data_IF_603348011243
#
_entry.id   IF_603348011243
#
_cell.length_a   1.000
_cell.length_b   1.000
_cell.length_c   1.000
_cell.angle_alpha   90.00
_cell.angle_beta   90.00
_cell.angle_gamma   90.00
#
_symmetry.space_group_name_H-M   'P 1'
#
loop_
_entity.id
_entity.type
_entity.pdbx_description
1 polymer ?
#
# COMPACT_ATOMS: atom_id res chain seq x y z
N UNK A 1 4.53 4.48 -17.32
CA UNK A 1 5.02 5.98 -17.38
C UNK A 1 5.04 6.50 -15.84
N UNK A 2 6.13 6.02 -15.84
CA UNK A 2 6.69 6.42 -14.04
C UNK A 2 6.37 7.83 -13.89
N UNK A 3 5.00 8.64 -13.01
CA UNK A 3 4.70 9.35 -12.87
C UNK A 3 5.22 9.67 -10.87
N UNK A 4 6.22 10.49 -10.88
CA UNK A 4 6.21 11.95 -9.96
C UNK A 4 7.98 12.08 -9.37
N UNK A 5 8.12 13.45 -10.03
CA UNK A 5 9.60 13.88 -10.37
C UNK A 5 9.97 13.82 -9.02
N UNK A 6 11.24 13.59 -9.05
CA UNK A 6 12.75 13.71 -8.17
C UNK A 6 13.36 15.32 -8.06
N UNK A 7 13.31 15.96 -7.36
CA UNK A 7 13.94 17.25 -7.24
C UNK A 7 15.05 16.51 -6.69
N UNK A 8 16.20 17.43 -7.03
CA UNK A 8 18.17 16.87 -7.11
C UNK A 8 18.63 17.06 -5.90
N UNK A 9 19.69 16.64 -6.02
CA UNK A 9 21.27 17.01 -4.92
C UNK A 9 22.21 16.34 -5.38
N UNK A 10 22.89 17.02 -5.83
CA UNK A 10 24.47 16.54 -6.66
C UNK A 10 25.38 15.77 -5.74
N UNK A 11 26.14 15.15 -5.91
CA UNK A 11 27.34 14.86 -6.09
C UNK A 11 28.09 13.38 -6.46
N UNK A 12 29.38 13.50 -7.39
CA UNK A 12 29.69 12.29 -8.57
C UNK A 12 30.85 11.74 -6.97
N UNK A 13 30.92 10.55 -7.97
CA UNK A 13 32.26 9.31 -8.36
C UNK A 13 31.83 7.96 -7.84
N UNK A 14 32.19 7.28 -9.40
CA UNK A 14 31.76 5.85 -9.64
C UNK A 14 32.17 4.76 -8.73
N UNK A 15 31.13 4.28 -7.66
CA UNK A 15 30.83 2.76 -7.19
C UNK A 15 29.75 2.79 -6.54
N UNK A 16 28.68 2.28 -7.35
CA UNK A 16 27.27 2.07 -6.24
C UNK A 16 26.65 3.65 -5.52
N UNK A 17 27.37 4.92 -5.81
CA UNK A 17 26.97 5.83 -5.15
C UNK A 17 25.31 6.35 -6.01
N UNK A 18 24.42 5.97 -4.88
CA UNK A 18 23.44 6.94 -4.61
C UNK A 18 22.35 6.43 -4.91
N UNK A 19 22.10 4.59 -4.69
CA UNK A 19 20.77 4.02 -4.64
C UNK A 19 19.77 4.56 -3.47
N UNK A 20 19.21 5.66 -3.48
CA UNK A 20 18.27 6.40 -2.45
C UNK A 20 16.71 5.30 -2.94
N UNK A 21 16.47 5.11 -1.27
CA UNK A 21 15.00 4.12 -1.22
C UNK A 21 14.18 5.59 -2.82
N UNK A 22 13.01 4.68 -3.41
CA UNK A 22 12.18 5.14 -4.45
C UNK A 22 10.87 5.75 -2.91
N UNK A 23 10.68 7.42 -3.56
CA UNK A 23 9.75 8.23 -2.88
C UNK A 23 8.29 7.40 -2.57
N UNK A 24 7.51 7.51 -1.25
CA UNK A 24 6.67 7.48 -1.30
C UNK A 24 5.67 7.48 -2.95
N UNK A 25 4.49 6.96 -2.64
CA UNK A 25 3.74 6.34 -3.41
C UNK A 25 4.48 6.22 -4.90
N UNK A 26 5.95 5.69 -4.89
CA UNK A 26 6.49 5.12 -6.37
C UNK A 26 5.69 3.68 -6.13
N UNK A 27 4.91 3.81 -7.37
CA UNK A 27 3.82 2.33 -8.59
C UNK A 27 5.36 1.71 -9.08
N UNK A 28 5.40 0.69 -9.43
CA UNK A 28 5.85 -0.41 -10.07
C UNK A 28 4.71 -1.52 -11.03
N UNK A 29 4.71 -1.12 -11.90
CA UNK A 29 3.49 -2.37 -12.92
C UNK A 29 4.32 -2.87 -13.38
N UNK A 30 4.08 -4.56 -13.13
CA UNK A 30 5.19 -5.16 -14.02
C UNK A 30 4.06 -5.61 -15.04
N UNK A 31 2.97 -5.13 -15.15
CA UNK A 31 1.76 -5.40 -16.75
C UNK A 31 1.59 -4.23 -17.85
N UNK A 32 2.44 -3.68 -17.93
CA UNK A 32 2.46 -2.73 -19.23
C UNK A 32 1.41 -3.92 -20.43
N UNK A 33 0.14 -3.58 -20.39
CA UNK A 33 -0.69 -4.29 -21.35
C UNK A 33 -1.48 -2.87 -21.46
N UNK A 34 -1.56 -1.92 -22.28
CA UNK A 34 -2.38 -0.83 -22.47
C UNK A 34 -3.15 -1.91 -23.65
N UNK A 35 -4.12 -2.16 -23.68
CA UNK A 35 -5.05 -2.57 -25.02
C UNK A 35 -5.36 -4.41 -25.41
N UNK A 36 -6.17 -4.91 -24.30
CA UNK A 36 -6.45 -6.51 -24.55
C UNK A 36 -6.57 -7.35 -24.34
N UNK A 37 -5.51 -7.91 -23.08
CA UNK A 37 -5.15 -8.75 -22.40
C UNK A 37 -5.29 -8.94 -20.98
N UNK A 38 -6.68 -8.62 -20.24
CA UNK A 38 -7.18 -8.91 -19.29
C UNK A 38 -7.37 -10.27 -19.56
N UNK A 39 -5.87 -11.19 -19.14
CA UNK A 39 -5.92 -12.82 -19.13
C UNK A 39 -6.18 -13.64 -17.83
N UNK A 40 -8.18 -13.12 -17.76
CA UNK A 40 -8.76 -13.28 -16.65
C UNK A 40 -9.36 -12.55 -15.20
N UNK A 41 -9.50 -11.24 -15.73
CA UNK A 41 -9.91 -10.36 -14.55
C UNK A 41 -8.78 -9.90 -13.69
N UNK A 42 -7.62 -10.30 -14.08
CA UNK A 42 -6.77 -10.17 -13.01
C UNK A 42 -5.47 -9.45 -13.28
N UNK A 43 -5.19 -8.53 -12.64
CA UNK A 43 -4.01 -8.03 -12.82
C UNK A 43 -3.31 -7.51 -10.97
N UNK A 44 -1.89 -7.13 -11.58
CA UNK A 44 -1.61 -6.71 -9.89
C UNK A 44 0.01 -5.97 -10.40
N UNK A 45 0.03 -4.66 -9.15
CA UNK A 45 1.31 -4.02 -8.55
C UNK A 45 1.54 -3.76 -7.67
N UNK A 46 3.09 -3.49 -7.79
CA UNK A 46 3.83 -3.19 -6.45
C UNK A 46 3.90 -1.37 -6.26
N UNK A 47 3.42 -1.01 -5.21
CA UNK A 47 3.52 0.25 -4.42
C UNK A 47 4.23 0.29 -3.34
N UNK A 48 4.88 1.63 -3.23
CA UNK A 48 5.64 1.88 -2.08
C UNK A 48 4.85 2.61 -1.08
N UNK A 49 4.36 2.57 0.08
CA UNK A 49 3.19 3.53 0.77
C UNK A 49 4.03 4.49 1.91
N UNK A 50 4.89 3.72 2.11
CA UNK A 50 5.59 4.73 3.39
C UNK A 50 7.03 5.02 2.96
N UNK A 51 7.49 6.32 3.54
CA UNK A 51 8.92 7.16 3.87
C UNK A 51 10.14 5.86 4.74
N UNK A 52 10.98 5.50 4.21
CA UNK A 52 12.09 4.99 4.52
C UNK A 52 12.86 6.10 5.00
N UNK A 53 13.06 6.11 5.90
CA UNK A 53 14.54 6.88 5.67
C UNK A 53 16.32 5.98 6.41
N UNK A 54 15.51 5.07 6.98
CA UNK A 54 16.66 4.48 7.19
C UNK A 54 16.62 2.49 6.98
N UNK A 55 17.59 1.87 6.48
CA UNK A 55 17.11 0.38 5.22
C UNK A 55 16.42 0.90 4.40
N UNK A 56 16.16 -0.14 3.51
CA UNK A 56 15.44 -0.46 2.19
C UNK A 56 13.78 -0.50 2.04
N UNK A 57 13.50 0.32 1.30
CA UNK A 57 11.76 0.30 1.26
C UNK A 57 11.41 -0.79 0.93
N UNK A 58 10.67 -1.58 1.55
CA UNK A 58 9.99 -2.88 0.98
C UNK A 58 8.58 -2.52 0.19
N UNK A 59 8.55 -2.66 -1.22
CA UNK A 59 7.56 -2.35 -1.68
C UNK A 59 6.17 -3.49 -1.01
N UNK A 60 4.88 -2.90 -1.42
CA UNK A 60 4.06 -3.84 -1.50
C UNK A 60 3.19 -3.99 -2.19
N UNK A 61 3.09 -5.75 -2.14
CA UNK A 61 2.81 -6.14 -3.71
C UNK A 61 0.75 -6.11 -3.71
N UNK A 62 0.52 -5.88 -4.54
CA UNK A 62 -1.17 -5.62 -4.49
C UNK A 62 -1.43 -6.36 -6.21
N UNK A 63 -2.30 -7.81 -5.84
CA UNK A 63 -3.29 -8.09 -7.02
C UNK A 63 -4.40 -8.03 -6.63
N UNK A 64 -5.22 -7.73 -7.66
CA UNK A 64 -6.57 -7.04 -8.32
C UNK A 64 -7.38 -8.04 -8.52
N UNK A 65 -7.90 -9.14 -7.94
CA UNK A 65 -8.13 -10.21 -8.54
C UNK A 65 -9.83 -10.32 -9.22
N UNK A 66 -10.23 -9.17 -8.93
CA UNK A 66 -11.74 -8.66 -9.55
C UNK A 66 -11.87 -7.48 -9.66
N UNK A 67 -12.07 -6.50 -10.79
CA UNK A 67 -12.58 -5.81 -11.29
C UNK A 67 -13.62 -5.08 -11.89
N UNK A 68 -15.12 -4.91 -11.37
CA UNK A 68 -16.21 -4.40 -12.17
C UNK A 68 -16.08 -2.75 -12.13
N UNK A 69 -15.93 -2.14 -11.49
CA UNK A 69 -15.81 -0.68 -11.66
C UNK A 69 -15.40 0.18 -12.01
N UNK A 70 -15.04 -0.03 -13.38
CA UNK A 70 -14.87 0.52 -15.01
C UNK A 70 -13.77 1.64 -14.29
N UNK A 71 -12.77 1.69 -13.19
CA UNK A 71 -12.18 2.97 -13.18
C UNK A 71 -10.99 2.73 -14.11
N UNK A 72 -10.42 3.51 -14.18
CA UNK A 72 -8.65 3.45 -14.57
C UNK A 72 -7.98 2.89 -13.16
N UNK A 73 -7.07 1.90 -13.96
CA UNK A 73 -6.17 1.46 -12.72
C UNK A 73 -5.62 2.45 -11.82
N UNK A 74 -4.90 3.54 -12.64
CA UNK A 74 -4.28 4.60 -11.90
C UNK A 74 -5.32 5.08 -10.82
N UNK A 75 -6.63 5.22 -11.24
CA UNK A 75 -7.50 5.54 -9.95
C UNK A 75 -7.81 4.39 -8.64
N UNK A 76 -7.41 3.54 -8.83
CA UNK A 76 -7.16 2.15 -8.00
C UNK A 76 -5.96 2.51 -7.07
N UNK A 77 -4.92 2.47 -7.94
CA UNK A 77 -3.41 2.72 -7.32
C UNK A 77 -3.73 3.72 -6.31
N UNK A 78 -4.23 4.97 -6.95
CA UNK A 78 -3.82 6.31 -6.28
C UNK A 78 -5.37 5.93 -4.33
N UNK A 79 -6.15 5.57 -5.24
CA UNK A 79 -7.13 4.92 -3.90
C UNK A 79 -6.55 4.13 -2.94
N UNK A 80 -5.58 2.86 -3.03
CA UNK A 80 -5.00 2.20 -2.70
C UNK A 80 -3.76 3.16 -1.84
N UNK A 81 -3.03 4.01 -2.25
CA UNK A 81 -2.36 4.65 -1.38
C UNK A 81 -2.86 5.45 -0.34
N UNK A 82 -4.11 6.11 -0.81
CA UNK A 82 -4.48 6.92 -0.08
C UNK A 82 -5.34 6.28 1.65
N UNK A 83 -5.56 5.15 1.25
CA UNK A 83 -6.53 4.35 2.22
C UNK A 83 -5.21 3.93 3.31
N UNK A 84 -4.17 4.03 2.77
CA UNK A 84 -2.32 3.70 3.23
C UNK A 84 -2.76 5.21 4.32
N UNK A 85 -2.83 6.05 4.46
CA UNK A 85 -2.85 6.99 5.14
C UNK A 85 -3.87 7.30 6.44
N UNK A 86 -4.81 6.44 6.20
CA UNK A 86 -5.94 6.55 7.15
C UNK A 86 -5.75 5.55 8.43
N UNK A 87 -4.68 5.29 8.73
CA UNK A 87 -4.68 4.61 9.94
C UNK A 87 -4.13 5.71 10.96
N UNK A 88 -5.35 5.50 12.10
CA UNK A 88 -5.33 6.76 12.94
C UNK A 88 -4.15 6.80 13.99
N UNK A 89 -3.44 5.12 14.55
CA UNK A 89 -2.34 4.89 15.19
C UNK A 89 -1.25 5.87 14.86
N UNK A 90 -1.21 6.04 14.12
CA UNK A 90 0.35 6.27 13.18
C UNK A 90 0.39 7.50 12.31
N UNK A 91 1.03 8.24 12.65
CA UNK A 91 0.96 9.89 11.76
C UNK A 91 1.90 9.31 10.55
N UNK A 92 0.95 8.72 9.28
CA UNK A 92 2.04 8.85 7.93
C UNK A 92 1.23 6.95 7.18
N UNK A 93 2.41 7.18 6.26
CA UNK A 93 1.66 6.05 5.49
C UNK A 93 2.13 4.80 6.18
N UNK A 94 1.09 3.79 5.83
CA UNK A 94 1.35 2.69 6.31
C UNK A 94 1.56 1.53 5.42
N UNK A 95 2.31 0.51 5.69
CA UNK A 95 2.74 -0.72 4.46
C UNK A 95 0.94 -0.88 3.80
N UNK A 96 0.42 -1.67 4.51
CA UNK A 96 -1.25 -1.99 4.24
C UNK A 96 -2.16 -0.88 4.12
N UNK A 97 -2.96 -1.03 3.54
CA UNK A 97 -4.33 -0.28 3.71
C UNK A 97 -4.79 -0.44 4.97
N UNK A 98 -5.39 1.04 5.35
CA UNK A 98 -6.00 1.06 6.91
C UNK A 98 -7.44 -0.17 6.99
N UNK A 99 -7.86 -0.47 5.96
CA UNK A 99 -8.80 -1.61 6.30
C UNK A 99 -8.41 -2.75 6.63
N UNK A 100 -7.65 -3.38 5.58
CA UNK A 100 -6.43 -4.70 5.62
C UNK A 100 -5.97 -4.27 7.41
N UNK A 101 -4.83 -3.42 7.72
CA UNK A 101 -4.17 -3.28 8.73
C UNK A 101 -5.57 -3.31 10.26
N UNK A 102 -6.70 -2.61 9.92
CA UNK A 102 -7.79 -2.62 11.06
C UNK A 102 -7.99 -4.25 11.19
N UNK A 103 -8.28 -5.25 10.28
CA UNK A 103 -8.58 -6.20 10.53
C UNK A 103 -7.68 -7.22 11.51
N UNK A 104 -6.25 -6.94 10.90
CA UNK A 104 -5.36 -7.62 11.34
C UNK A 104 -4.93 -7.67 13.24
N UNK A 105 -4.94 -6.21 13.47
CA UNK A 105 -5.26 -5.58 14.47
C UNK A 105 -6.19 -6.62 15.32
N UNK A 106 -7.97 -6.03 14.73
CA UNK A 106 -8.45 -7.27 15.21
C UNK A 106 -8.41 -8.38 15.34
N UNK A 107 -7.91 -9.31 14.14
CA UNK A 107 -7.80 -10.62 14.53
C UNK A 107 -6.53 -10.98 15.45
N UNK A 108 -5.78 -10.45 15.43
CA UNK A 108 -4.76 -10.32 16.53
C UNK A 108 -5.48 -10.31 17.83
N UNK A 109 -5.94 -9.38 18.40
CA UNK A 109 -6.54 -8.93 19.61
C UNK A 109 -7.84 -10.62 20.01
N UNK A 110 -8.31 -10.98 18.72
CA UNK A 110 -9.33 -11.98 19.16
C UNK A 110 -8.59 -13.13 19.56
N UNK A 111 -7.53 -13.76 18.42
CA UNK A 111 -7.03 -14.83 18.67
C UNK A 111 -5.54 -14.44 20.13
N UNK A 112 -5.69 -13.62 20.73
CA UNK A 112 -5.10 -13.72 21.67
C UNK A 112 -5.32 -13.44 23.05
N UNK A 113 -6.19 -12.59 23.00
CA UNK A 113 -6.65 -12.20 24.49
C UNK A 113 -8.60 -12.20 24.54
N UNK A 114 -9.34 -12.51 23.45
CA UNK A 114 -10.57 -12.45 23.68
C UNK A 114 -11.36 -13.87 23.72
N UNK A 115 -11.18 -14.52 22.91
CA UNK A 115 -11.56 -15.73 22.56
C UNK A 115 -12.97 -16.14 22.16
N UNK A 116 -13.92 -14.74 22.43
CA UNK A 116 -15.36 -14.64 22.18
C UNK A 116 -15.53 -13.70 21.21
N UNK A 117 -16.84 -13.87 20.88
CA UNK A 117 -17.14 -12.87 19.29
C UNK A 117 -17.59 -11.12 20.34
N UNK A 118 -16.57 -10.25 20.00
CA UNK A 118 -17.60 -9.18 20.58
C UNK A 118 -18.71 -8.52 21.00
N UNK A 119 -18.66 -7.74 21.80
CA UNK A 119 -19.84 -7.49 22.02
C UNK A 119 -20.76 -6.32 21.03
N UNK A 120 -22.52 -6.87 20.77
CA UNK A 120 -22.78 -5.75 19.64
C UNK A 120 -22.72 -4.53 19.44
N UNK A 121 -22.44 -3.95 20.43
CA UNK A 121 -21.73 -2.30 20.97
C UNK A 121 -20.85 -1.76 20.43
N UNK A 122 -19.83 -2.77 20.27
CA UNK A 122 -18.12 -2.35 19.65
C UNK A 122 -18.12 -2.43 18.46
N UNK A 123 -19.03 -2.89 17.54
CA UNK A 123 -19.03 -3.05 15.97
C UNK A 123 -18.62 -1.58 15.50
N UNK A 124 -19.10 -0.65 15.88
CA UNK A 124 -18.70 0.35 15.49
C UNK A 124 -18.00 1.49 15.78
N UNK A 125 -16.86 1.12 17.23
CA UNK A 125 -16.03 1.71 17.62
C UNK A 125 -14.46 0.87 17.02
N UNK A 126 -13.65 1.74 16.88
CA UNK A 126 -12.40 1.17 17.19
C UNK A 126 -11.41 0.47 18.40
N UNK A 127 -12.22 -0.10 19.07
CA UNK A 127 -11.58 -0.47 20.27
C UNK A 127 -10.54 -1.48 20.27
N UNK A 128 -10.10 -2.17 18.96
CA UNK A 128 -8.90 -2.80 19.04
C UNK A 128 -7.52 -2.03 18.57
N UNK A 129 -8.06 -0.70 18.72
CA UNK A 129 -6.61 0.42 18.14
C UNK A 129 -5.93 0.48 19.80
#
# INVERSE_FOLDING_TARGET
>A
HAFLQASGGSTSSGHFRGLRNPVSGTVVDTSVTGIGAVTGGTYDFYLINQHVSRGSASPTHYTVAYDDTGYPVEAIQTLTYKLAFLYYNFPGGIRLPAPAQYAKKLAHLMGTAVFQAPHPRLKETLFYL
#
